data_IF_771148989548
#
_entry.id   IF_771148989548
#
_cell.length_a   1.000
_cell.length_b   1.000
_cell.length_c   1.000
_cell.angle_alpha   90.00
_cell.angle_beta   90.00
_cell.angle_gamma   90.00
#
_symmetry.space_group_name_H-M   'P 1'
#
loop_
_entity.id
_entity.type
_entity.pdbx_description
1 polymer ?
#
# COMPACT_ATOMS: atom_id res chain seq x y z
N UNK A 1 -24.40 34.90 -43.79
CA UNK A 1 -24.76 33.53 -43.84
C UNK A 1 -24.26 32.60 -42.82
N UNK A 2 -22.75 32.31 -43.03
CA UNK A 2 -22.54 31.54 -41.76
C UNK A 2 -22.56 32.60 -40.48
N UNK A 3 -22.08 32.96 -40.37
CA UNK A 3 -21.87 34.07 -39.04
C UNK A 3 -23.20 34.50 -38.34
N UNK A 4 -24.33 34.90 -39.09
CA UNK A 4 -25.74 34.46 -38.25
C UNK A 4 -26.04 33.22 -37.39
N UNK A 5 -25.78 32.17 -38.47
CA UNK A 5 -26.17 31.06 -37.89
C UNK A 5 -25.15 30.61 -36.87
N UNK A 6 -23.86 31.09 -36.48
CA UNK A 6 -23.23 31.04 -35.07
C UNK A 6 -23.86 31.44 -33.98
N UNK A 7 -23.91 32.85 -34.71
CA UNK A 7 -24.62 33.59 -33.22
C UNK A 7 -25.88 32.92 -33.03
N UNK A 8 -26.62 32.42 -33.42
CA UNK A 8 -28.01 31.76 -33.01
C UNK A 8 -27.65 30.03 -32.40
N UNK A 9 -26.84 29.43 -32.79
CA UNK A 9 -25.85 28.76 -32.20
C UNK A 9 -25.12 28.91 -30.83
N UNK A 10 -24.86 29.81 -30.80
CA UNK A 10 -23.97 30.44 -29.68
C UNK A 10 -25.05 31.03 -28.65
N UNK A 11 -25.94 31.27 -28.93
CA UNK A 11 -27.03 31.79 -28.20
C UNK A 11 -27.83 30.61 -27.12
N UNK A 12 -28.10 29.54 -27.80
CA UNK A 12 -28.18 28.42 -27.22
C UNK A 12 -27.62 27.69 -26.80
N UNK A 13 -26.39 27.32 -27.51
CA UNK A 13 -25.40 26.75 -26.38
C UNK A 13 -23.68 27.06 -26.90
N UNK A 14 -23.26 28.09 -25.90
CA UNK A 14 -22.33 28.60 -26.18
C UNK A 14 -20.98 28.02 -25.60
N UNK A 15 -21.29 26.91 -24.76
CA UNK A 15 -20.25 26.08 -24.70
C UNK A 15 -20.67 24.23 -24.55
N UNK A 16 -19.82 23.36 -24.57
CA UNK A 16 -20.35 21.91 -24.42
C UNK A 16 -20.28 22.21 -22.73
N UNK A 17 -21.27 21.35 -22.09
CA UNK A 17 -22.12 21.17 -20.75
C UNK A 17 -20.91 20.29 -20.03
N UNK A 18 -20.19 21.34 -19.02
CA UNK A 18 -19.25 20.54 -17.93
C UNK A 18 -19.61 19.34 -17.56
N UNK A 19 -21.02 19.21 -17.24
CA UNK A 19 -21.56 17.98 -16.57
C UNK A 19 -22.97 16.98 -17.85
N UNK A 20 -22.13 16.04 -17.75
CA UNK A 20 -23.21 15.27 -18.72
C UNK A 20 -24.19 14.63 -17.88
N UNK A 21 -24.98 14.38 -18.30
CA UNK A 21 -26.31 13.90 -17.83
C UNK A 21 -25.93 12.50 -16.80
N UNK A 22 -26.80 12.43 -15.56
CA UNK A 22 -26.28 11.14 -14.55
C UNK A 22 -26.62 9.90 -15.68
N UNK A 23 -28.14 9.98 -16.60
CA UNK A 23 -28.71 8.64 -17.40
C UNK A 23 -27.78 8.88 -18.56
N UNK A 24 -26.79 9.17 -18.77
CA UNK A 24 -25.98 9.26 -20.03
C UNK A 24 -24.98 8.25 -20.02
N UNK A 25 -24.70 7.61 -20.88
CA UNK A 25 -23.98 6.53 -20.81
C UNK A 25 -22.52 7.22 -20.52
N UNK A 26 -21.51 6.79 -19.02
CA UNK A 26 -20.20 7.37 -18.67
C UNK A 26 -19.06 6.26 -19.31
N UNK A 27 -18.30 6.38 -20.23
CA UNK A 27 -17.14 5.80 -20.69
C UNK A 27 -15.76 6.30 -19.58
N UNK A 28 -15.68 5.78 -18.65
CA UNK A 28 -14.46 6.31 -17.89
C UNK A 28 -13.41 5.04 -18.40
N UNK A 29 -12.01 5.57 -18.33
CA UNK A 29 -10.70 5.22 -18.30
C UNK A 29 -9.60 4.86 -17.25
N UNK A 30 -8.95 4.25 -16.73
CA UNK A 30 -7.88 4.35 -15.82
C UNK A 30 -6.95 3.20 -16.30
N UNK A 31 -5.79 3.40 -16.33
CA UNK A 31 -4.85 3.38 -16.38
C UNK A 31 -4.63 2.05 -14.75
N UNK A 32 -3.68 1.08 -14.94
CA UNK A 32 -3.41 0.20 -14.01
C UNK A 32 -2.39 -0.97 -14.53
N UNK A 33 -1.83 -1.29 -13.40
CA UNK A 33 -0.40 -2.09 -14.01
C UNK A 33 -0.82 -3.34 -14.41
N UNK A 34 0.08 -3.61 -16.01
CA UNK A 34 -0.52 -5.15 -16.27
C UNK A 34 -0.18 -6.40 -15.62
N UNK A 35 0.44 -6.47 -14.61
CA UNK A 35 0.88 -7.59 -13.82
C UNK A 35 -0.52 -7.72 -13.17
N UNK A 36 -1.29 -6.45 -12.67
CA UNK A 36 -2.27 -6.64 -12.03
C UNK A 36 -3.85 -7.66 -12.59
N UNK A 37 -3.15 -7.12 -13.69
CA UNK A 37 -4.74 -7.66 -15.03
C UNK A 37 -5.64 -8.97 -14.50
N UNK A 38 -4.55 -9.77 -14.11
CA UNK A 38 -4.89 -11.45 -14.21
C UNK A 38 -5.60 -11.68 -12.85
N UNK A 39 -5.51 -10.48 -11.59
CA UNK A 39 -6.13 -10.61 -10.50
C UNK A 39 -7.47 -9.77 -10.40
N UNK A 40 -7.45 -8.88 -11.16
CA UNK A 40 -9.10 -8.33 -11.70
C UNK A 40 -9.88 -9.37 -12.22
N UNK A 41 -9.56 -10.18 -13.48
CA UNK A 41 -10.49 -11.14 -13.94
C UNK A 41 -10.52 -11.68 -13.26
N UNK A 42 -9.65 -12.28 -12.12
CA UNK A 42 -9.79 -13.91 -11.75
C UNK A 42 -10.05 -14.96 -11.99
N UNK A 43 -9.57 -15.72 -11.53
CA UNK A 43 -10.15 -17.49 -12.36
C UNK A 43 -10.97 -17.04 -13.32
N UNK A 44 -10.39 -17.13 -14.61
CA UNK A 44 -11.45 -17.20 -15.86
C UNK A 44 -12.83 -16.40 -16.36
N UNK A 45 -12.53 -15.04 -15.38
CA UNK A 45 -13.07 -14.00 -15.52
C UNK A 45 -14.41 -13.79 -14.54
N UNK A 46 -14.56 -14.41 -13.49
CA UNK A 46 -15.09 -14.76 -12.55
C UNK A 46 -15.74 -13.30 -11.53
N UNK A 47 -14.53 -12.30 -11.09
CA UNK A 47 -14.42 -11.52 -10.73
C UNK A 47 -15.22 -10.69 -11.47
N UNK A 48 -14.58 -10.30 -12.68
CA UNK A 48 -15.76 -9.04 -13.76
C UNK A 48 -16.29 -9.75 -14.09
N UNK A 49 -17.12 -10.40 -14.50
CA UNK A 49 -18.69 -11.24 -14.58
C UNK A 49 -19.69 -10.34 -13.34
N UNK A 50 -18.66 -10.86 -12.27
CA UNK A 50 -20.01 -10.61 -10.90
C UNK A 50 -19.68 -9.22 -10.90
N UNK A 51 -18.84 -8.26 -11.14
CA UNK A 51 -18.84 -6.99 -11.34
C UNK A 51 -19.52 -6.47 -12.21
N UNK A 52 -19.83 -7.08 -13.71
CA UNK A 52 -20.45 -6.44 -14.48
C UNK A 52 -22.05 -6.79 -14.19
N UNK A 53 -22.42 -7.53 -13.58
CA UNK A 53 -23.50 -8.59 -12.99
C UNK A 53 -24.36 -7.28 -12.14
N UNK A 54 -23.21 -7.25 -11.06
CA UNK A 54 -23.77 -6.35 -9.86
C UNK A 54 -23.75 -4.93 -10.23
N UNK A 55 -23.12 -4.50 -10.91
CA UNK A 55 -23.40 -2.83 -11.60
C UNK A 55 -23.66 -2.20 -12.62
N UNK A 56 -24.37 -3.44 -13.57
CA UNK A 56 -24.52 -3.25 -14.67
C UNK A 56 -23.60 -2.46 -15.58
N UNK A 57 -22.41 -2.66 -15.80
CA UNK A 57 -21.49 -2.07 -16.35
C UNK A 57 -20.63 -3.31 -17.32
N UNK A 58 -20.05 -2.85 -18.61
CA UNK A 58 -19.14 -3.31 -19.22
C UNK A 58 -18.19 -3.11 -19.08
N UNK A 59 -17.24 -3.76 -18.66
CA UNK A 59 -15.71 -3.52 -18.54
C UNK A 59 -14.68 -3.81 -19.46
N UNK A 60 -14.38 -3.31 -20.20
CA UNK A 60 -13.05 -4.14 -21.11
C UNK A 60 -11.48 -3.81 -20.09
N UNK A 61 -11.08 -4.43 -20.44
CA UNK A 61 -9.60 -4.60 -19.90
C UNK A 61 -8.82 -4.65 -21.21
N UNK A 62 -7.60 -3.57 -21.40
CA UNK A 62 -6.94 -3.96 -22.79
C UNK A 62 -5.32 -4.96 -21.84
N UNK A 63 -4.60 -4.81 -23.08
CA UNK A 63 -3.01 -5.73 -22.08
C UNK A 63 -2.62 -4.45 -21.96
N UNK A 64 -2.55 -3.24 -22.23
CA UNK A 64 -1.45 -2.51 -21.98
C UNK A 64 -1.70 -2.00 -20.30
N UNK A 65 -3.09 -2.58 -19.61
CA UNK A 65 -3.30 -1.80 -18.42
C UNK A 65 -4.85 -0.79 -18.49
N UNK A 66 -5.12 -0.70 -19.78
CA UNK A 66 -6.38 0.58 -19.84
C UNK A 66 -7.27 -0.38 -19.51
N UNK A 67 -8.48 0.16 -18.28
CA UNK A 67 -9.71 -0.45 -18.17
C UNK A 67 -10.43 0.68 -18.42
N UNK A 68 -11.50 0.18 -19.38
CA UNK A 68 -12.64 1.19 -19.81
C UNK A 68 -13.92 0.65 -19.23
N UNK A 69 -14.44 1.47 -17.99
CA UNK A 69 -15.49 1.16 -17.70
C UNK A 69 -16.84 1.77 -18.21
N UNK A 70 -18.03 0.93 -18.81
CA UNK A 70 -18.91 1.71 -19.91
C UNK A 70 -20.07 1.30 -19.10
N UNK A 71 -21.02 2.41 -18.05
CA UNK A 71 -22.19 2.06 -17.54
C UNK A 71 -23.06 2.57 -18.22
N UNK A 72 -24.16 2.03 -18.38
CA UNK A 72 -25.89 2.96 -18.82
C UNK A 72 -26.33 4.24 -17.91
N UNK A 73 -25.57 4.11 -16.18
CA UNK A 73 -25.96 4.77 -15.36
C UNK A 73 -24.67 5.54 -14.74
N UNK A 74 -24.88 6.91 -14.99
CA UNK A 74 -23.80 7.51 -14.38
C UNK A 74 -23.29 6.76 -12.81
N UNK A 75 -24.33 6.74 -11.85
CA UNK A 75 -23.76 6.88 -10.67
C UNK A 75 -23.05 5.34 -10.25
N UNK A 76 -23.99 3.92 -11.33
CA UNK A 76 -23.13 2.70 -10.83
C UNK A 76 -21.69 2.85 -11.03
N UNK A 77 -21.96 3.05 -12.60
CA UNK A 77 -20.20 3.64 -13.01
C UNK A 77 -19.46 4.08 -12.50
N UNK A 78 -19.35 4.96 -11.42
CA UNK A 78 -18.76 5.20 -10.34
C UNK A 78 -18.36 4.88 -9.17
N UNK A 79 -19.62 3.80 -8.74
CA UNK A 79 -19.34 3.00 -8.02
C UNK A 79 -18.42 1.62 -8.29
N UNK A 80 -18.62 1.28 -9.83
CA UNK A 80 -18.05 0.06 -10.70
C UNK A 80 -16.35 0.80 -10.19
N UNK A 81 -16.16 1.95 -10.64
CA UNK A 81 -14.76 2.43 -10.53
C UNK A 81 -13.78 2.66 -9.24
N UNK A 82 -14.70 2.73 -7.99
CA UNK A 82 -14.53 2.66 -6.79
C UNK A 82 -14.16 1.41 -6.06
N UNK A 83 -14.96 0.70 -6.76
CA UNK A 83 -14.51 -0.83 -6.53
C UNK A 83 -13.27 -0.98 -6.71
N UNK A 84 -13.31 -1.24 -8.58
CA UNK A 84 -11.53 -1.78 -9.00
C UNK A 84 -10.21 -0.52 -9.03
N UNK A 85 -10.71 0.62 -8.53
CA UNK A 85 -9.66 1.02 -7.86
C UNK A 85 -9.16 0.79 -6.76
N UNK A 86 -10.46 0.45 -5.67
CA UNK A 86 -9.92 -0.21 -4.39
C UNK A 86 -9.04 -1.85 -4.06
N UNK A 87 -9.52 -2.34 -5.46
CA UNK A 87 -8.74 -3.93 -5.36
C UNK A 87 -7.23 -3.62 -6.39
N UNK A 88 -7.09 -2.22 -7.54
CA UNK A 88 -5.82 -2.08 -8.07
C UNK A 88 -5.42 -1.30 -7.81
N UNK A 89 -5.32 -0.25 -6.94
CA UNK A 89 -4.94 0.92 -5.72
C UNK A 89 -3.34 0.11 -5.28
N UNK A 90 -2.40 0.94 -5.90
CA UNK A 90 -0.85 0.91 -5.48
C UNK A 90 -0.68 0.92 -3.54
N UNK A 91 0.10 -0.11 -3.41
CA UNK A 91 0.13 0.09 -2.20
C UNK A 91 1.39 1.47 -2.16
N UNK A 92 0.81 2.50 -1.60
CA UNK A 92 1.52 3.80 -1.56
C UNK A 92 2.29 3.41 -0.19
N UNK A 93 3.84 3.21 -0.62
CA UNK A 93 4.18 3.66 0.79
C UNK A 93 4.21 4.74 1.67
N UNK A 94 4.19 4.53 3.00
CA UNK A 94 3.70 5.64 4.10
C UNK A 94 1.89 5.66 4.27
N UNK A 95 1.41 4.91 3.40
CA UNK A 95 -0.31 5.14 3.46
C UNK A 95 -0.60 3.73 4.66
N UNK A 96 -1.75 4.31 5.41
CA UNK A 96 -1.93 3.31 6.58
C UNK A 96 -3.33 2.64 5.93
N UNK A 97 -3.47 1.20 5.85
CA UNK A 97 -4.34 0.67 5.27
C UNK A 97 -4.73 0.07 6.28
N UNK A 98 -6.15 -0.49 6.71
CA UNK A 98 -6.73 -1.43 7.34
C UNK A 98 -6.78 -2.77 6.64
N UNK A 99 -6.46 -3.72 7.35
CA UNK A 99 -6.21 -4.74 7.06
C UNK A 99 -6.67 -6.19 7.74
N UNK A 100 -6.91 -7.54 7.31
CA UNK A 100 -7.52 -8.71 8.42
C UNK A 100 -5.98 -9.31 8.68
N UNK A 101 -6.03 -9.85 9.53
CA UNK A 101 -4.94 -10.89 10.15
C UNK A 101 -5.28 -12.23 9.34
N UNK A 102 -4.50 -12.97 8.16
CA UNK A 102 -5.48 -13.75 7.38
C UNK A 102 -4.07 -14.99 8.01
N UNK A 103 -3.18 -14.90 8.32
CA UNK A 103 -2.03 -15.82 9.29
C UNK A 103 -1.07 -15.34 10.22
N UNK A 104 -0.98 -16.37 11.41
CA UNK A 104 -0.06 -15.72 12.35
C UNK A 104 1.27 -17.05 12.07
N UNK A 105 2.54 -16.58 12.50
CA UNK A 105 3.49 -17.06 12.56
C UNK A 105 4.78 -16.58 13.59
N UNK A 106 5.21 -17.24 14.39
CA UNK A 106 6.29 -16.88 15.46
C UNK A 106 7.10 -15.53 15.16
N UNK A 107 7.19 -15.30 13.83
CA UNK A 107 7.87 -14.44 13.93
C UNK A 107 7.43 -12.94 13.01
N UNK A 108 5.85 -13.14 13.13
CA UNK A 108 5.26 -12.26 12.32
C UNK A 108 3.94 -12.43 12.08
N UNK A 109 3.21 -11.29 11.39
CA UNK A 109 1.88 -11.60 11.03
C UNK A 109 1.34 -11.63 9.40
N UNK A 110 0.65 -12.28 8.85
CA UNK A 110 0.43 -11.65 7.59
C UNK A 110 -1.27 -11.41 7.62
N UNK A 111 -0.84 -10.02 7.32
CA UNK A 111 -2.22 -8.86 6.74
C UNK A 111 -2.88 -8.84 5.84
N UNK A 112 -3.74 -9.02 5.08
CA UNK A 112 -4.52 -8.97 3.82
C UNK A 112 -4.83 -7.24 4.01
N UNK A 113 -4.30 -6.51 3.37
CA UNK A 113 -5.02 -5.15 3.01
C UNK A 113 -5.53 -4.42 2.17
N UNK A 114 -5.10 -5.56 0.80
CA UNK A 114 -6.09 -5.59 -0.42
C UNK A 114 -6.37 -6.57 -1.05
N UNK A 115 -7.43 -7.20 -1.43
CA UNK A 115 -7.34 -8.35 -1.92
C UNK A 115 -6.57 -9.00 -3.09
N UNK A 116 -6.07 -9.94 -2.11
CA UNK A 116 -5.16 -10.68 -3.02
C UNK A 116 -3.64 -10.31 -2.63
N UNK A 117 -3.24 -9.13 -1.73
CA UNK A 117 -1.47 -8.94 -1.87
C UNK A 117 -2.03 -9.01 -0.27
N UNK A 118 -0.84 -9.59 0.14
CA UNK A 118 -0.23 -10.12 1.54
C UNK A 118 0.75 -9.14 2.63
N UNK A 119 0.49 -8.17 3.17
CA UNK A 119 1.84 -7.91 3.85
C UNK A 119 2.18 -8.65 5.05
N UNK A 120 3.53 -8.23 5.40
CA UNK A 120 4.41 -9.17 6.59
C UNK A 120 4.11 -7.92 7.69
N UNK A 121 3.79 -8.40 8.83
CA UNK A 121 4.66 -7.55 9.85
C UNK A 121 5.58 -8.32 10.74
N UNK A 122 6.56 -7.64 10.63
CA UNK A 122 7.71 -8.59 11.77
C UNK A 122 7.19 -8.35 13.31
N UNK A 123 7.87 -9.19 14.16
CA UNK A 123 6.62 -9.49 15.75
C UNK A 123 7.44 -7.84 16.46
N UNK A 124 8.82 -7.30 15.75
CA UNK A 124 9.02 -5.80 16.48
C UNK A 124 8.66 -4.61 16.03
N UNK A 125 7.62 -5.15 14.55
CA UNK A 125 6.61 -3.81 14.59
C UNK A 125 5.29 -4.23 14.36
N UNK A 126 4.62 -4.87 15.36
CA UNK A 126 3.74 -5.18 16.15
C UNK A 126 3.11 -3.51 17.02
N UNK A 127 4.32 -3.87 17.99
CA UNK A 127 3.92 -2.73 19.66
C UNK A 127 5.09 -1.96 19.50
N UNK A 128 5.62 -1.09 19.74
CA UNK A 128 6.47 -0.84 20.79
C UNK A 128 7.05 -1.08 22.02
N UNK A 129 5.96 -2.43 22.48
CA UNK A 129 6.08 -3.29 23.35
C UNK A 129 7.46 -4.53 22.96
N UNK A 130 7.92 -4.66 23.64
CA UNK A 130 8.64 -6.59 23.41
C UNK A 130 7.38 -7.04 23.87
N UNK A 131 6.92 -7.82 23.10
CA UNK A 131 6.24 -9.14 22.70
C UNK A 131 7.28 -10.33 22.65
N UNK A 132 6.49 -11.66 23.45
CA UNK A 132 7.14 -12.43 23.55
C UNK A 132 6.20 -13.34 22.26
N UNK A 133 5.10 -13.14 21.87
CA UNK A 133 4.52 -13.76 20.93
C UNK A 133 3.21 -13.13 20.52
N UNK A 134 3.29 -13.35 19.06
CA UNK A 134 2.55 -12.00 18.36
C UNK A 134 0.66 -12.30 18.54
N UNK A 135 0.48 -13.64 19.22
CA UNK A 135 -0.38 -14.38 19.56
C UNK A 135 -1.33 -13.09 20.67
N UNK A 136 -0.60 -12.64 21.38
CA UNK A 136 -0.44 -11.84 22.43
C UNK A 136 -1.14 -10.00 22.15
N UNK A 137 -1.26 -10.38 20.72
CA UNK A 137 -1.25 -8.40 20.42
C UNK A 137 -2.26 -8.54 18.76
N UNK A 138 -1.85 -10.16 18.32
CA UNK A 138 -3.07 -10.17 16.90
C UNK A 138 -3.88 -11.32 17.07
N UNK A 139 -4.90 -11.42 16.91
CA UNK A 139 -5.49 -12.64 16.50
C UNK A 139 -5.71 -13.05 15.06
N UNK A 140 -6.11 -14.29 15.01
CA UNK A 140 -6.53 -14.51 13.50
C UNK A 140 -8.12 -13.95 12.76
N UNK A 141 -8.24 -13.33 11.85
CA UNK A 141 -9.02 -12.28 11.05
C UNK A 141 -9.35 -11.35 12.24
N UNK A 142 -8.45 -10.78 12.87
CA UNK A 142 -8.75 -8.92 13.68
C UNK A 142 -8.34 -8.13 12.36
N UNK A 143 -9.32 -7.10 12.43
CA UNK A 143 -8.73 -6.00 11.67
C UNK A 143 -7.90 -4.96 12.27
N UNK A 144 -6.64 -4.93 11.26
CA UNK A 144 -5.69 -3.51 12.41
C UNK A 144 -5.22 -2.78 11.48
N UNK A 145 -5.09 -1.43 11.69
CA UNK A 145 -4.15 -0.18 11.02
C UNK A 145 -2.97 -0.68 10.36
N UNK A 146 -2.75 -0.61 9.23
CA UNK A 146 -1.17 -1.02 9.15
C UNK A 146 -0.33 0.09 8.18
N UNK A 147 0.74 0.55 8.46
CA UNK A 147 1.50 1.50 7.32
C UNK A 147 2.03 0.47 7.00
N UNK A 148 2.43 0.75 5.39
CA UNK A 148 2.88 -0.06 4.24
C UNK A 148 4.78 0.60 4.48
N UNK A 149 5.72 -0.10 5.00
CA UNK A 149 7.41 0.92 4.95
C UNK A 149 8.21 0.76 4.07
N UNK A 150 8.06 -0.52 3.31
CA UNK A 150 8.57 -1.11 1.60
C UNK A 150 7.78 -1.82 1.24
N UNK A 151 8.03 -1.94 -0.48
CA UNK A 151 7.31 -2.78 -0.96
C UNK A 151 8.59 -3.10 -1.98
N UNK A 152 8.62 -4.54 -2.12
CA UNK A 152 10.15 -5.28 -2.97
C UNK A 152 8.87 -5.80 -4.19
N UNK A 153 10.00 -5.76 -5.24
CA UNK A 153 9.70 -6.32 -6.38
C UNK A 153 8.88 -7.39 -6.95
N UNK A 154 9.61 -8.41 -5.48
CA UNK A 154 8.54 -9.72 -5.65
C UNK A 154 7.47 -9.41 -5.13
N UNK A 155 6.78 -8.63 -4.86
CA UNK A 155 5.11 -8.17 -4.36
C UNK A 155 5.49 -8.73 -2.89
N UNK A 156 6.21 -8.75 -1.94
CA UNK A 156 6.16 -8.69 -0.93
C UNK A 156 6.01 -7.29 0.00
N UNK A 157 5.07 -6.66 0.35
CA UNK A 157 4.83 -6.01 1.31
C UNK A 157 5.07 -5.67 3.11
N UNK A 158 5.78 -4.97 3.12
CA UNK A 158 6.70 -5.00 4.58
C UNK A 158 5.79 -3.61 5.55
N UNK A 159 5.01 -4.05 6.26
CA UNK A 159 4.01 -3.46 7.05
C UNK A 159 4.31 -3.16 8.53
N UNK A 160 3.84 -1.73 8.86
CA UNK A 160 4.58 -1.51 11.02
C UNK A 160 3.23 -1.13 11.33
N UNK A 161 3.11 -1.52 12.04
CA UNK A 161 1.53 -1.74 13.34
C UNK A 161 2.29 -0.19 14.18
N UNK A 162 3.22 -0.47 14.21
CA UNK A 162 4.15 0.48 15.39
C UNK A 162 3.95 2.04 14.80
N UNK A 163 4.33 1.85 13.51
CA UNK A 163 4.75 3.61 12.96
C UNK A 163 3.10 4.14 12.81
N UNK A 164 2.00 3.43 12.88
CA UNK A 164 0.61 4.00 12.69
C UNK A 164 0.32 4.28 14.44
N UNK A 165 0.69 3.59 15.78
CA UNK A 165 0.27 3.99 16.41
C UNK A 165 1.14 5.22 17.36
N UNK A 166 2.85 5.28 16.66
CA UNK A 166 3.52 6.06 17.48
C UNK A 166 3.26 6.94 16.30
N UNK A 167 2.75 7.83 15.07
CA UNK A 167 2.61 8.86 14.27
C UNK A 167 3.60 9.55 13.62
N UNK A 168 4.53 8.01 13.56
CA UNK A 168 6.14 8.12 12.73
C UNK A 168 6.18 8.28 11.62
N UNK A 169 7.16 9.41 11.07
CA UNK A 169 7.11 9.67 9.30
C UNK A 169 8.21 8.48 9.17
N UNK A 170 7.53 7.69 7.47
CA UNK A 170 7.85 6.87 6.70
C UNK A 170 9.71 6.85 7.05
N UNK A 171 10.73 7.68 7.26
CA UNK A 171 12.14 7.50 7.42
C UNK A 171 12.45 6.64 8.77
N UNK A 172 11.84 6.99 9.70
CA UNK A 172 11.78 6.60 10.99
C UNK A 172 11.95 4.76 10.95
N UNK A 173 10.23 4.59 10.34
CA UNK A 173 10.01 3.24 10.23
C UNK A 173 10.52 2.43 9.55
N UNK A 174 11.60 2.90 8.38
CA UNK A 174 12.66 1.95 7.73
C UNK A 174 14.08 2.19 8.43
N UNK A 175 14.49 2.86 9.40
CA UNK A 175 15.66 2.90 10.12
C UNK A 175 15.31 2.13 10.79
N UNK A 176 14.30 1.55 11.70
CA UNK A 176 14.01 0.95 12.93
C UNK A 176 14.14 -0.59 12.46
N UNK A 177 13.76 -1.08 11.57
CA UNK A 177 13.70 -2.36 10.45
C UNK A 177 14.80 -2.94 10.18
N UNK A 178 16.20 -2.07 10.01
CA UNK A 178 17.62 -2.44 9.45
C UNK A 178 18.02 -2.99 10.73
N UNK A 179 18.32 -4.86 10.02
CA UNK A 179 19.09 -5.14 11.35
C UNK A 179 20.49 -4.33 11.83
N UNK A 180 20.65 -4.23 12.82
CA UNK A 180 21.65 -3.54 13.21
C UNK A 180 22.81 -4.66 13.81
N UNK A 181 23.29 -4.96 12.18
CA UNK A 181 24.71 -5.66 11.55
C UNK A 181 25.88 -4.83 12.07
N UNK A 182 26.75 -4.49 12.81
CA UNK A 182 28.09 -4.05 12.63
C UNK A 182 28.49 -3.36 13.57
N UNK A 183 28.98 -3.52 14.99
CA UNK A 183 30.06 -2.68 15.56
C UNK A 183 30.20 -2.24 16.89
N UNK A 184 29.21 -2.99 17.70
CA UNK A 184 29.38 -3.03 19.33
C UNK A 184 31.01 -3.86 19.61
N UNK A 185 32.09 -3.34 19.38
CA UNK A 185 33.05 -3.42 19.61
C UNK A 185 33.16 -3.21 21.17
N UNK A 186 32.75 -4.42 21.80
CA UNK A 186 33.23 -4.59 23.52
C UNK A 186 34.32 -4.91 23.51
N UNK A 187 35.33 -4.38 24.07
CA UNK A 187 36.73 -5.40 24.47
C UNK A 187 37.45 -4.42 26.11
N UNK A 188 36.13 -4.38 26.68
CA UNK A 188 36.97 -4.18 28.20
C UNK A 188 37.70 -5.67 28.40
N UNK A 189 39.19 -5.22 28.92
CA UNK A 189 39.76 -5.85 29.67
C UNK A 189 40.70 -5.20 31.01
N UNK A 190 40.16 -5.81 32.08
CA UNK A 190 40.45 -5.77 33.09
C UNK A 190 42.01 -5.60 33.35
N UNK A 191 42.31 -5.27 34.60
CA UNK A 191 43.85 -5.77 35.97
C UNK A 191 44.86 -5.04 35.65
N UNK A 192 45.38 -3.95 36.15
CA UNK A 192 45.42 -4.21 37.52
C UNK A 192 47.22 -3.83 38.15
N UNK A 193 47.00 -2.78 39.07
CA UNK A 193 48.42 -2.87 39.83
C UNK A 193 49.35 -1.60 39.07
N UNK A 194 49.69 -0.43 39.49
CA UNK A 194 50.08 -0.29 40.67
C UNK A 194 52.18 -0.64 41.76
N UNK A 195 52.84 0.32 41.25
CA UNK A 195 53.52 0.80 41.83
C UNK A 195 54.33 1.21 41.20
N UNK A 196 55.18 2.14 41.23
CA UNK A 196 56.58 2.91 42.05
C UNK A 196 57.66 2.60 40.95
N UNK A 197 58.22 3.67 40.57
CA UNK A 197 60.08 4.23 40.91
C UNK A 197 60.96 2.98 40.36
N UNK A 198 61.96 3.83 39.70
CA UNK A 198 63.18 4.02 40.16
C UNK A 198 63.78 4.40 38.50
N UNK A 199 64.19 5.57 37.72
CA UNK A 199 65.92 6.19 38.67
C UNK A 199 66.12 5.00 37.52
N UNK A 200 67.22 5.56 36.15
CA UNK A 200 67.98 6.80 36.46
C UNK A 200 69.10 6.23 35.48
N UNK A 201 70.00 6.95 34.70
CA UNK A 201 71.23 7.23 34.37
C UNK A 201 71.68 6.28 33.21
N UNK A 202 72.30 7.03 32.13
CA UNK A 202 73.52 7.13 31.60
C UNK A 202 74.20 5.94 31.30
N UNK A 203 74.60 5.85 29.89
CA UNK A 203 76.06 5.64 29.37
C UNK A 203 76.01 3.63 29.27
N UNK A 204 77.11 3.21 28.11
CA UNK A 204 77.91 3.52 27.37
C UNK A 204 78.23 2.55 26.11
#
# INVERSE_FOLDING_TARGET
ARMQILDVMLATIPAPREEMSPYAPRMLTIKINPEKIGAIIGKGGATIRSLEEDYEVSVDIQDDGTVFVAGVDGVKAEEALEKIKAITEDPELGHIYSGKVVRITDFGAFIEFIPGTDGLVHISQISSDHLKRVEDALQLGDEVMVMVTDVTPEGKVRLSRKAVLEGMTLEEAQSDDRPSGGGRSGGRNKRGGGRDRRGGGRRR
#
